data_IF_147013737652
#
_entry.id   IF_147013737652
#
_cell.length_a   1.000
_cell.length_b   1.000
_cell.length_c   1.000
_cell.angle_alpha   90.00
_cell.angle_beta   90.00
_cell.angle_gamma   90.00
#
_symmetry.space_group_name_H-M   'P 1'
#
loop_
_entity.id
_entity.type
_entity.pdbx_description
1 polymer ?
#
# COMPACT_ATOMS: atom_id res chain seq x y z
N UNK A 1 -14.61 8.35 21.03
CA UNK A 1 -14.10 7.29 21.23
C UNK A 1 -12.49 7.46 20.25
N UNK A 2 -11.26 7.42 20.52
CA UNK A 2 -10.37 7.20 19.64
C UNK A 2 -9.64 5.91 19.67
N UNK A 3 -10.38 5.55 18.66
CA UNK A 3 -9.37 4.26 17.91
C UNK A 3 -8.11 4.49 17.37
N UNK A 4 -7.23 4.41 18.49
CA UNK A 4 -5.93 4.94 17.89
C UNK A 4 -5.07 3.18 18.05
N UNK A 5 -5.50 2.72 16.80
CA UNK A 5 -4.93 1.61 15.85
C UNK A 5 -3.61 2.40 15.64
N UNK A 6 -2.51 2.40 15.98
CA UNK A 6 -1.29 3.11 15.54
C UNK A 6 -0.61 1.76 14.37
N UNK A 7 -1.80 2.01 13.42
CA UNK A 7 -0.76 1.34 12.45
C UNK A 7 0.25 2.13 11.93
N UNK A 8 1.10 1.69 12.31
CA UNK A 8 2.87 2.41 12.08
C UNK A 8 3.30 2.26 10.53
N UNK A 9 2.81 0.78 10.15
CA UNK A 9 3.56 0.31 8.86
C UNK A 9 2.28 -0.58 8.19
N UNK A 10 2.28 -0.26 6.82
CA UNK A 10 1.25 -1.15 5.88
C UNK A 10 1.93 -1.54 4.57
N UNK A 11 1.26 -2.17 3.76
CA UNK A 11 1.59 -2.47 2.36
C UNK A 11 -0.05 -2.27 1.82
N UNK A 12 -0.14 -1.65 0.97
CA UNK A 12 -1.54 -1.12 -0.21
C UNK A 12 -1.27 -1.23 -1.21
N UNK A 13 -1.89 -1.70 -1.54
CA UNK A 13 -2.13 -3.13 -3.30
C UNK A 13 -3.32 -2.04 -3.72
N UNK A 14 -3.55 -1.00 -3.73
CA UNK A 14 -4.84 -0.27 -3.81
C UNK A 14 -4.53 1.57 -4.67
N UNK A 15 -4.62 2.15 -4.89
CA UNK A 15 -4.54 3.96 -4.78
C UNK A 15 -4.88 4.14 -3.36
N UNK A 16 -4.17 5.04 -3.08
CA UNK A 16 -3.78 6.30 -2.01
C UNK A 16 -5.44 6.83 -1.84
N UNK A 17 -5.74 7.13 -2.80
CA UNK A 17 -7.31 8.20 -2.77
C UNK A 17 -8.35 7.40 -1.96
N UNK A 18 -8.01 6.20 -2.43
CA UNK A 18 -9.14 5.35 -2.20
C UNK A 18 -9.12 4.42 -0.79
N UNK A 19 -8.37 4.65 0.27
CA UNK A 19 -8.09 3.75 1.34
C UNK A 19 -8.28 5.54 2.46
N UNK A 20 -8.75 5.00 3.58
CA UNK A 20 -9.54 5.65 4.53
C UNK A 20 -8.58 5.55 5.74
N UNK A 21 -7.51 4.57 5.72
CA UNK A 21 -6.91 3.79 7.19
C UNK A 21 -5.50 4.86 6.94
N UNK A 22 -5.29 5.27 6.36
CA UNK A 22 -3.47 6.48 6.64
C UNK A 22 -4.80 7.78 6.15
N UNK A 23 -4.04 8.87 7.16
CA UNK A 23 -4.36 10.21 6.32
C UNK A 23 -2.77 10.61 5.68
N UNK A 24 -3.46 10.95 4.07
CA UNK A 24 -2.45 11.08 3.03
C UNK A 24 -3.11 12.15 2.55
N UNK A 25 -2.21 12.88 2.06
CA UNK A 25 -2.90 13.92 0.95
C UNK A 25 -3.17 13.30 0.02
N UNK A 26 -4.18 13.79 -0.82
CA UNK A 26 -4.86 13.40 -1.73
C UNK A 26 -4.06 13.79 -3.25
N UNK A 27 -3.88 12.95 -3.84
CA UNK A 27 -2.97 13.02 -5.11
C UNK A 27 -3.43 12.92 -6.34
N UNK A 28 -3.32 14.01 -7.07
CA UNK A 28 -4.27 14.49 -8.23
C UNK A 28 -3.50 13.28 -9.02
N UNK A 29 -4.62 12.62 -10.18
CA UNK A 29 -4.47 12.02 -11.62
C UNK A 29 -2.99 10.80 -10.73
N UNK A 30 -3.67 10.38 -9.75
CA UNK A 30 -2.60 9.52 -9.40
C UNK A 30 -2.53 8.42 -10.62
N UNK A 31 -1.41 7.63 -10.33
CA UNK A 31 -1.23 6.72 -11.53
C UNK A 31 -1.64 5.26 -10.79
N UNK A 32 -2.42 4.03 -11.84
CA UNK A 32 -3.02 3.37 -11.31
C UNK A 32 -1.39 2.18 -10.68
N UNK A 33 -1.56 1.42 -10.15
CA UNK A 33 -0.41 0.20 -9.57
C UNK A 33 -0.67 -0.58 -10.39
N UNK A 34 0.69 -1.26 -11.41
CA UNK A 34 0.94 -1.75 -11.67
C UNK A 34 0.84 -3.24 -11.03
N UNK A 35 0.43 -4.57 -11.84
CA UNK A 35 -0.17 -5.98 -10.94
C UNK A 35 1.11 -6.53 -9.88
N UNK A 36 2.15 -5.63 -9.70
CA UNK A 36 3.32 -6.18 -8.89
C UNK A 36 3.63 -5.01 -7.73
N UNK A 37 2.80 -3.64 -8.05
CA UNK A 37 3.29 -2.64 -7.73
C UNK A 37 2.65 -2.03 -6.25
N UNK A 38 3.22 -1.94 -5.36
CA UNK A 38 2.59 -1.68 -4.04
C UNK A 38 2.87 -0.15 -3.29
N UNK A 39 2.30 0.54 -2.51
CA UNK A 39 2.73 1.49 -1.58
C UNK A 39 3.02 0.82 -0.10
N UNK A 40 4.17 1.31 0.15
CA UNK A 40 5.07 0.71 1.14
C UNK A 40 4.41 2.18 2.36
N UNK A 41 3.53 2.14 3.49
CA UNK A 41 3.28 3.09 4.33
C UNK A 41 4.49 2.81 5.53
N UNK A 42 5.00 4.34 6.02
CA UNK A 42 5.52 3.97 7.59
C UNK A 42 5.74 5.34 7.96
N UNK A 43 4.67 5.15 9.44
CA UNK A 43 5.11 6.36 10.42
C UNK A 43 4.39 7.75 9.58
N UNK A 44 3.90 7.43 8.41
CA UNK A 44 3.41 8.92 7.82
C UNK A 44 4.42 8.72 6.40
N UNK A 45 5.61 8.41 6.10
CA UNK A 45 5.79 8.24 4.78
C UNK A 45 5.65 6.74 3.92
N UNK A 46 5.58 7.59 2.73
CA UNK A 46 4.68 6.25 1.34
C UNK A 46 6.11 6.06 0.68
N UNK A 47 6.37 4.65 -0.12
CA UNK A 47 7.08 4.64 -0.79
C UNK A 47 6.44 3.58 -1.69
N UNK A 48 6.54 3.90 -3.34
CA UNK A 48 6.21 2.85 -4.07
C UNK A 48 7.23 1.86 -4.10
N UNK A 49 6.99 0.62 -4.17
CA UNK A 49 7.77 -0.76 -4.38
C UNK A 49 7.31 -1.84 -5.20
N UNK A 50 8.15 -2.50 -6.22
CA UNK A 50 7.87 -3.98 -6.98
C UNK A 50 7.65 -5.00 -5.88
N UNK A 51 6.63 -5.57 -5.52
CA UNK A 51 6.70 -6.98 -4.51
C UNK A 51 7.20 -8.34 -5.48
N UNK A 52 8.09 -8.98 -4.73
CA UNK A 52 8.28 -10.55 -6.08
C UNK A 52 6.78 -11.04 -5.85
N UNK A 53 7.14 -11.80 -6.72
CA UNK A 53 6.13 -13.05 -6.99
C UNK A 53 6.46 -13.98 -6.45
N UNK A 54 5.90 -14.52 -5.39
CA UNK A 54 6.27 -16.15 -5.03
C UNK A 54 5.75 -17.07 -6.01
N UNK A 55 5.95 -17.01 -6.92
CA UNK A 55 5.89 -18.62 -8.31
C UNK A 55 6.48 -19.74 -7.78
N UNK A 56 5.97 -20.52 -6.26
CA UNK A 56 5.89 -21.94 -5.92
C UNK A 56 5.52 -22.92 -7.27
N UNK A 57 6.94 -22.75 -7.57
CA UNK A 57 6.29 -24.44 -8.59
C UNK A 57 6.24 -25.39 -7.87
N UNK A 58 4.86 -25.31 -7.78
CA UNK A 58 4.22 -26.60 -6.97
C UNK A 58 3.99 -27.50 -8.60
N UNK A 59 5.05 -28.08 -8.52
CA UNK A 59 5.32 -29.55 -9.24
C UNK A 59 4.40 -30.94 -8.25
N UNK A 60 2.80 -30.21 -9.24
CA UNK A 60 1.86 -31.03 -8.86
C UNK A 60 1.98 -33.06 -9.18
#
# INVERSE_FOLDING_TARGET
MKMRSKLTTAIIAMPLNDQSIFNIKYVSNEPALGKDEVYYYVKGSIIKLKMPRVTNEVMV
#
